data_IF_297968010334
#
_entry.id   IF_297968010334
#
_cell.length_a   1.000
_cell.length_b   1.000
_cell.length_c   1.000
_cell.angle_alpha   90.00
_cell.angle_beta   90.00
_cell.angle_gamma   90.00
#
_symmetry.space_group_name_H-M   'P 1'
#
loop_
_entity.id
_entity.type
_entity.pdbx_description
1 polymer ?
#
# COMPACT_ATOMS: atom_id res chain seq x y z
N UNK A 1 5.15 63.78 24.62
CA UNK A 1 4.19 63.14 23.53
C UNK A 1 4.78 61.60 23.83
N UNK A 2 3.65 60.87 24.08
CA UNK A 2 4.24 59.25 24.11
C UNK A 2 3.45 58.33 23.30
N UNK A 3 4.08 57.89 22.04
CA UNK A 3 3.48 57.16 21.31
C UNK A 3 4.13 55.70 21.54
N UNK A 4 2.43 55.04 21.70
CA UNK A 4 2.22 53.66 22.33
C UNK A 4 1.85 53.26 20.75
N UNK A 5 3.20 52.22 20.49
CA UNK A 5 2.75 51.43 19.35
C UNK A 5 2.24 50.28 19.80
N UNK A 6 0.48 49.82 19.45
CA UNK A 6 0.41 48.56 19.11
C UNK A 6 0.74 47.79 18.51
N UNK A 7 1.32 46.51 18.93
CA UNK A 7 1.93 45.59 18.15
C UNK A 7 0.35 44.32 17.95
N UNK A 8 0.09 44.27 16.56
CA UNK A 8 -0.88 43.44 16.58
C UNK A 8 -0.26 42.12 16.21
N UNK A 9 -0.35 41.16 16.72
CA UNK A 9 0.25 40.03 16.66
C UNK A 9 -0.48 38.50 15.87
N UNK A 10 -0.22 38.56 14.83
CA UNK A 10 -0.63 37.64 13.97
C UNK A 10 -0.56 36.06 14.25
N UNK A 11 -1.52 35.53 14.89
CA UNK A 11 -0.99 34.27 15.36
C UNK A 11 -1.58 33.27 14.24
N UNK A 12 -0.72 32.97 12.81
CA UNK A 12 -0.88 31.85 12.14
C UNK A 12 -1.75 31.29 12.88
N UNK A 13 -2.47 30.70 12.52
CA UNK A 13 -3.35 29.16 12.59
C UNK A 13 -2.56 27.89 11.78
N UNK A 14 -1.90 27.50 12.20
CA UNK A 14 -1.12 26.20 10.82
C UNK A 14 -2.41 25.30 11.07
N UNK A 15 -3.07 25.00 9.57
CA UNK A 15 -4.13 23.49 9.80
C UNK A 15 -2.98 22.44 10.25
N UNK A 16 -3.65 21.77 11.37
CA UNK A 16 -3.53 20.58 11.99
C UNK A 16 -3.89 19.64 10.85
N UNK A 17 -2.65 19.29 9.75
CA UNK A 17 -3.02 17.61 9.01
C UNK A 17 -3.40 16.83 9.80
N UNK A 18 -4.77 16.47 9.50
CA UNK A 18 -5.15 15.49 10.59
C UNK A 18 -4.73 13.86 9.01
N UNK A 19 -3.03 13.21 10.43
CA UNK A 19 -3.74 12.37 9.61
C UNK A 19 -4.53 11.54 9.49
N UNK A 20 -5.12 11.04 8.54
CA UNK A 20 -5.93 10.18 8.39
C UNK A 20 -5.43 8.57 8.64
N UNK A 21 -5.70 8.22 9.70
CA UNK A 21 -5.34 6.92 10.21
C UNK A 21 -6.35 5.87 9.65
N UNK A 22 -5.74 5.17 8.60
CA UNK A 22 -6.71 4.50 7.80
C UNK A 22 -6.45 2.87 9.08
N UNK A 23 -8.16 3.02 9.43
CA UNK A 23 -8.39 1.92 10.31
C UNK A 23 -7.96 0.77 9.82
N UNK A 24 -6.80 -0.24 10.25
CA UNK A 24 -6.55 -1.16 9.79
C UNK A 24 -7.26 -2.45 10.04
N UNK A 25 -8.93 -2.29 10.25
CA UNK A 25 -9.80 -3.41 10.65
C UNK A 25 -9.57 -4.42 9.34
N UNK A 26 -8.70 -4.78 8.60
CA UNK A 26 -8.14 -5.71 7.71
C UNK A 26 -6.42 -6.35 8.11
N UNK A 27 -6.12 -6.65 8.47
CA UNK A 27 -4.63 -7.52 8.81
C UNK A 27 -4.29 -8.06 7.58
N UNK A 28 -4.76 -8.48 6.09
CA UNK A 28 -4.35 -8.58 5.31
C UNK A 28 -3.89 -7.58 3.99
N UNK A 29 -2.76 -8.10 3.53
CA UNK A 29 -1.66 -7.45 2.45
C UNK A 29 -2.45 -7.99 1.04
N UNK A 30 -2.68 -6.48 0.31
CA UNK A 30 -3.67 -6.46 -1.06
C UNK A 30 -2.88 -7.60 -1.94
N UNK A 31 -3.21 -8.21 -3.25
CA UNK A 31 -2.92 -8.53 -4.21
C UNK A 31 -2.11 -7.64 -4.86
N UNK A 32 -0.73 -7.72 -4.82
CA UNK A 32 -0.10 -6.73 -5.65
C UNK A 32 -0.40 -6.57 -7.19
N UNK A 33 -0.36 -7.85 -8.26
CA UNK A 33 -0.47 -7.58 -9.12
C UNK A 33 -2.36 -7.13 -9.52
N UNK A 34 -2.44 -5.81 -9.66
CA UNK A 34 -4.14 -5.07 -10.15
C UNK A 34 -4.27 -6.61 -11.03
N UNK A 35 -4.26 -7.39 -12.14
CA UNK A 35 -4.79 -7.76 -13.22
C UNK A 35 -4.56 -9.14 -12.96
N UNK A 36 -4.21 -9.89 -12.12
CA UNK A 36 -4.47 -11.65 -11.49
C UNK A 36 -5.20 -12.26 -12.24
N UNK A 37 -3.88 -13.27 -13.21
CA UNK A 37 -4.99 -14.28 -14.00
C UNK A 37 -5.08 -15.68 -13.00
N UNK A 38 -3.80 -15.88 -12.19
CA UNK A 38 -3.41 -17.19 -11.86
C UNK A 38 -2.34 -17.10 -11.09
N UNK A 39 -2.40 -17.81 -9.99
CA UNK A 39 -0.57 -18.84 -8.98
C UNK A 39 0.13 -19.52 -9.82
N UNK A 40 0.81 -19.78 -10.73
CA UNK A 40 1.25 -20.93 -11.48
C UNK A 40 2.23 -21.51 -10.85
N UNK A 41 2.11 -20.65 -9.66
CA UNK A 41 3.48 -21.59 -8.78
C UNK A 41 3.10 -21.24 -7.14
N UNK A 42 2.92 -21.95 -6.25
CA UNK A 42 3.83 -21.41 -4.80
C UNK A 42 4.50 -21.44 -4.11
N UNK A 43 4.55 -21.12 -2.77
CA UNK A 43 5.67 -21.54 -2.05
C UNK A 43 6.10 -22.91 -1.61
N UNK A 44 7.43 -23.17 -1.39
CA UNK A 44 7.66 -24.41 -1.20
C UNK A 44 8.68 -25.16 -2.00
N UNK A 45 9.21 -26.36 -2.26
CA UNK A 45 10.06 -27.28 -3.03
C UNK A 45 11.21 -25.93 -4.02
N UNK A 46 11.85 -25.57 -2.93
CA UNK A 46 12.99 -24.59 -3.80
C UNK A 46 12.70 -23.19 -4.42
N UNK A 47 11.06 -22.97 -4.00
CA UNK A 47 10.15 -21.59 -5.04
C UNK A 47 10.13 -20.53 -3.05
N UNK A 48 10.85 -19.28 -3.40
CA UNK A 48 10.63 -18.82 -2.04
C UNK A 48 10.13 -17.54 -1.93
N UNK A 49 8.70 -17.61 -2.76
CA UNK A 49 7.29 -17.33 -3.10
C UNK A 49 5.88 -17.48 -3.88
N UNK A 50 5.54 -16.85 -4.54
CA UNK A 50 4.23 -16.85 -5.25
C UNK A 50 4.47 -16.13 -6.52
N UNK A 51 4.39 -16.89 -7.87
CA UNK A 51 4.16 -16.34 -8.76
C UNK A 51 3.12 -16.31 -9.80
N UNK A 52 2.82 -15.19 -9.64
CA UNK A 52 1.27 -14.22 -10.16
C UNK A 52 1.07 -13.70 -11.23
N UNK A 53 1.13 -14.57 -11.89
CA UNK A 53 0.54 -14.54 -13.46
C UNK A 53 -0.41 -13.05 -13.94
N UNK A 54 0.01 -12.23 -14.80
CA UNK A 54 -0.45 -11.02 -14.77
C UNK A 54 -0.24 -10.43 -16.31
N UNK A 55 -0.67 -9.54 -16.89
CA UNK A 55 -0.13 -9.13 -18.33
C UNK A 55 0.85 -8.38 -18.29
N UNK A 56 1.55 -8.73 -19.26
CA UNK A 56 3.43 -7.87 -19.33
C UNK A 56 2.86 -6.17 -19.49
N UNK A 57 3.07 -5.35 -18.45
CA UNK A 57 2.80 -4.42 -18.09
C UNK A 57 2.08 -3.67 -17.38
N UNK A 58 1.16 -4.75 -16.98
CA UNK A 58 -0.09 -4.57 -15.97
C UNK A 58 0.98 -3.54 -14.75
N UNK A 59 0.04 -2.91 -13.72
CA UNK A 59 0.25 -2.24 -12.89
C UNK A 59 0.59 -3.46 -11.51
N UNK A 60 2.12 -3.26 -10.64
CA UNK A 60 1.77 -3.90 -9.44
C UNK A 60 1.83 -2.79 -8.34
N UNK A 61 1.09 -3.37 -7.27
CA UNK A 61 0.78 -2.36 -6.17
C UNK A 61 1.20 -2.85 -4.70
N UNK A 62 1.68 -1.72 -4.30
CA UNK A 62 2.76 -2.37 -3.23
C UNK A 62 1.67 -3.20 -2.15
N UNK A 63 1.79 -4.33 -1.33
CA UNK A 63 0.67 -5.10 -0.82
C UNK A 63 0.52 -4.71 0.28
N UNK A 64 1.37 -3.91 1.38
CA UNK A 64 1.31 -3.09 2.36
C UNK A 64 2.19 -1.72 2.10
N UNK A 65 1.65 -0.52 2.96
CA UNK A 65 2.63 0.49 3.24
C UNK A 65 3.49 0.17 4.03
N UNK A 66 4.82 1.24 3.45
CA UNK A 66 6.08 1.09 4.03
C UNK A 66 7.22 1.71 3.33
N UNK A 67 8.54 1.32 3.84
CA UNK A 67 9.25 1.96 2.64
C UNK A 67 10.30 0.92 2.33
N UNK A 68 10.44 1.66 0.82
CA UNK A 68 11.32 0.84 0.11
C UNK A 68 12.44 0.98 0.49
N UNK A 69 13.05 -0.37 0.14
CA UNK A 69 14.64 -0.58 1.06
C UNK A 69 15.53 -1.01 -0.36
N UNK A 70 15.04 -1.43 -0.80
CA UNK A 70 15.51 -1.69 -2.52
C UNK A 70 15.37 -1.14 -4.01
N UNK A 71 15.72 -0.70 -4.78
CA UNK A 71 14.98 -0.91 -5.71
C UNK A 71 16.04 -1.32 -7.01
N UNK A 72 16.01 -2.21 -7.74
CA UNK A 72 17.28 -2.36 -8.69
C UNK A 72 17.12 -4.13 -9.01
N UNK A 73 18.42 -4.24 -9.63
CA UNK A 73 18.41 -5.63 -10.55
C UNK A 73 19.19 -6.75 -9.14
N UNK A 74 18.30 -7.52 -9.53
CA UNK A 74 18.97 -8.25 -8.28
C UNK A 74 19.18 -10.05 -8.60
N UNK A 75 20.37 -10.69 -9.35
CA UNK A 75 20.60 -11.66 -9.97
C UNK A 75 19.32 -11.95 -10.44
N UNK A 76 19.02 -13.30 -10.16
CA UNK A 76 18.04 -14.14 -11.27
C UNK A 76 16.84 -13.72 -11.31
N UNK A 77 16.46 -12.64 -9.88
CA UNK A 77 15.04 -12.07 -9.78
C UNK A 77 14.82 -10.30 -10.92
N UNK A 78 15.71 -10.62 -11.39
CA UNK A 78 16.11 -9.19 -12.22
C UNK A 78 15.56 -7.99 -11.44
N UNK A 79 14.44 -7.04 -12.24
CA UNK A 79 14.56 -6.06 -11.63
C UNK A 79 13.35 -6.08 -10.07
N UNK A 80 13.73 -5.44 -9.39
CA UNK A 80 13.17 -6.13 -7.84
C UNK A 80 12.59 -4.89 -6.93
N UNK A 81 11.89 -4.60 -6.52
CA UNK A 81 11.27 -3.75 -5.09
C UNK A 81 11.42 -4.21 -3.92
N UNK A 82 11.98 -4.02 -3.03
CA UNK A 82 11.72 -4.80 -1.59
C UNK A 82 11.13 -3.25 -0.68
N UNK A 83 10.26 -3.80 0.02
CA UNK A 83 9.37 -3.06 0.89
C UNK A 83 9.30 -3.19 2.21
N UNK A 84 10.08 -2.21 3.27
CA UNK A 84 9.93 -2.88 4.60
C UNK A 84 8.57 -2.14 5.38
N UNK A 85 7.93 -3.02 5.77
CA UNK A 85 6.95 -2.50 6.71
C UNK A 85 6.78 -2.81 7.87
N UNK A 86 5.52 -1.40 9.02
CA UNK A 86 6.16 -1.20 10.10
C UNK A 86 5.89 -2.12 11.07
N UNK A 87 5.63 -3.33 10.51
CA UNK A 87 5.64 -4.42 11.71
C UNK A 87 7.24 -5.15 11.63
N UNK A 88 7.70 -4.77 10.79
CA UNK A 88 9.43 -5.28 10.16
C UNK A 88 9.19 -6.15 9.17
N UNK A 89 8.29 -6.84 8.81
CA UNK A 89 8.08 -7.66 7.42
C UNK A 89 8.76 -7.51 6.14
N UNK A 90 9.64 -7.83 5.09
CA UNK A 90 9.45 -7.39 4.25
C UNK A 90 8.77 -8.16 3.02
N UNK A 91 8.10 -7.22 2.06
CA UNK A 91 7.59 -7.91 0.58
C UNK A 91 8.42 -7.68 -0.45
N UNK A 92 9.12 -8.67 -1.35
CA UNK A 92 9.87 -8.72 -2.39
C UNK A 92 8.85 -8.90 -3.63
N UNK A 93 8.82 -8.02 -4.73
CA UNK A 93 8.12 -8.13 -6.21
C UNK A 93 9.59 -7.78 -7.24
N UNK A 94 9.41 -9.12 -7.78
CA UNK A 94 10.74 -9.40 -8.69
C UNK A 94 10.32 -9.59 -10.05
N UNK A 95 10.79 -10.15 -11.08
CA UNK A 95 10.98 -9.97 -12.58
C UNK A 95 9.88 -8.72 -13.06
N UNK A 96 10.08 -7.53 -12.68
CA UNK A 96 9.56 -6.01 -12.79
C UNK A 96 10.33 -5.94 -14.27
N UNK A 97 9.12 -5.16 -15.06
CA UNK A 97 9.79 -4.80 -16.50
C UNK A 97 10.16 -3.38 -16.41
N UNK A 98 9.80 -2.35 -15.09
CA UNK A 98 10.50 -1.32 -14.53
C UNK A 98 9.60 -0.96 -12.99
N UNK A 99 10.26 0.42 -12.37
CA UNK A 99 9.66 0.64 -11.79
C UNK A 99 8.76 2.03 -11.79
N UNK A 100 7.51 2.46 -11.01
CA UNK A 100 7.16 3.68 -11.01
C UNK A 100 8.10 4.37 -10.95
N UNK A 101 7.51 6.07 -10.97
CA UNK A 101 8.14 6.93 -10.87
C UNK A 101 8.23 7.35 -9.18
N UNK A 102 9.52 8.35 -8.61
CA UNK A 102 9.70 7.91 -7.38
C UNK A 102 10.20 6.98 -6.17
N UNK A 103 10.06 5.76 -7.27
CA UNK A 103 10.47 4.36 -6.41
C UNK A 103 11.89 4.19 -6.12
N UNK A 104 12.74 4.30 -5.21
CA UNK A 104 13.85 4.73 -4.67
C UNK A 104 13.94 4.05 -3.12
N UNK A 105 15.18 3.28 -3.11
CA UNK A 105 15.45 3.26 -1.98
C UNK A 105 15.58 4.93 -0.62
N UNK A 106 14.93 4.66 0.53
CA UNK A 106 13.84 5.12 1.18
C UNK A 106 12.63 5.65 1.00
N UNK A 107 12.36 5.97 -0.15
CA UNK A 107 11.04 6.12 -0.24
C UNK A 107 9.69 5.62 0.05
N UNK A 108 9.12 6.46 1.22
CA UNK A 108 7.74 5.91 1.60
C UNK A 108 6.68 5.63 0.40
N UNK A 109 5.99 4.53 0.99
CA UNK A 109 5.11 3.98 -0.23
C UNK A 109 3.65 3.30 0.57
N UNK A 110 2.71 3.79 0.24
CA UNK A 110 1.24 3.73 0.79
C UNK A 110 0.94 2.40 -0.08
N UNK A 111 -0.13 1.73 0.52
CA UNK A 111 -0.55 0.54 0.22
C UNK A 111 -1.31 1.04 -0.88
N UNK A 112 -1.30 -0.09 -1.88
CA UNK A 112 -2.51 -0.55 -3.14
C UNK A 112 -1.07 1.22 -3.96
N UNK A 113 -0.47 1.78 -3.53
CA UNK A 113 0.08 2.40 -4.48
C UNK A 113 0.82 1.46 -5.71
N UNK A 114 0.77 2.22 -6.82
CA UNK A 114 1.96 1.64 -8.41
C UNK A 114 2.91 2.06 -7.98
N UNK A 115 3.83 0.66 -7.77
CA UNK A 115 5.36 0.65 -7.44
C UNK A 115 6.57 0.54 -8.64
N UNK A 116 5.29 -0.17 -10.14
CA UNK A 116 6.07 -0.65 -10.96
C UNK A 116 5.13 -1.34 -12.15
N UNK A 117 5.85 -1.87 -12.99
CA UNK A 117 4.78 -2.73 -14.08
C UNK A 117 5.75 -3.99 -14.37
N UNK A 118 4.37 -5.22 -14.35
CA UNK A 118 4.63 -6.56 -14.86
C UNK A 118 5.88 -6.71 -15.85
N UNK A 119 6.68 -7.32 -15.58
CA UNK A 119 7.77 -7.68 -16.54
C UNK A 119 8.38 -9.29 -16.73
N UNK A 120 9.52 -9.32 -17.18
CA UNK A 120 10.17 -10.57 -17.40
C UNK A 120 11.51 -10.35 -17.27
N UNK A 121 11.73 -9.97 -16.62
CA UNK A 121 13.46 -9.35 -16.27
C UNK A 121 13.85 -10.42 -15.35
N UNK A 122 15.58 -11.17 -15.79
CA UNK A 122 15.86 -12.11 -14.71
C UNK A 122 15.13 -13.24 -15.36
N UNK A 123 15.12 -14.26 -14.78
CA UNK A 123 14.82 -15.56 -14.70
C UNK A 123 13.50 -15.88 -14.78
N UNK A 124 12.41 -15.57 -15.52
CA UNK A 124 11.31 -15.80 -16.00
C UNK A 124 10.98 -16.31 -17.06
N UNK A 125 9.73 -17.56 -17.11
CA UNK A 125 9.28 -18.19 -18.21
C UNK A 125 8.25 -17.74 -18.45
N UNK A 126 7.67 -16.57 -18.19
CA UNK A 126 6.45 -15.77 -18.56
C UNK A 126 5.96 -14.35 -17.88
N UNK A 127 4.97 -13.32 -18.71
CA UNK A 127 4.92 -12.00 -17.84
C UNK A 127 4.27 -12.51 -15.90
N UNK A 128 4.57 -12.21 -15.67
CA UNK A 128 4.27 -12.77 -13.98
C UNK A 128 5.18 -11.73 -12.70
N UNK A 129 4.41 -11.89 -11.29
CA UNK A 129 5.40 -11.03 -10.61
C UNK A 129 5.78 -12.48 -9.46
N UNK A 130 7.27 -12.37 -8.95
CA UNK A 130 7.22 -13.23 -7.68
C UNK A 130 7.51 -12.26 -7.26
N UNK A 131 6.25 -12.94 -6.12
CA UNK A 131 6.07 -12.28 -4.81
C UNK A 131 6.60 -13.08 -3.86
N UNK A 132 7.56 -12.60 -2.80
CA UNK A 132 7.99 -13.17 -1.24
C UNK A 132 6.98 -11.94 -0.38
N UNK A 133 6.96 -12.47 1.03
CA UNK A 133 6.87 -12.30 2.43
C UNK A 133 7.86 -12.85 2.69
N UNK A 134 8.57 -11.64 3.54
CA UNK A 134 9.92 -12.31 4.48
C UNK A 134 10.05 -11.69 5.57
N UNK A 135 10.57 -12.87 6.86
CA UNK A 135 10.43 -12.63 8.14
C UNK A 135 11.97 -12.39 8.50
N UNK A 136 12.59 -11.82 9.41
CA UNK A 136 13.73 -11.63 9.73
C UNK A 136 15.43 -12.25 8.43
N UNK A 137 14.47 -11.49 7.40
CA UNK A 137 15.16 -12.05 6.10
C UNK A 137 15.18 -13.34 5.34
N UNK A 138 14.29 -13.72 6.26
CA UNK A 138 14.10 -15.36 5.33
C UNK A 138 12.48 -15.34 4.84
N UNK A 139 12.31 -15.57 3.49
CA UNK A 139 11.13 -15.87 2.38
C UNK A 139 10.53 -16.99 3.20
N UNK A 140 9.08 -16.40 3.71
CA UNK A 140 8.02 -17.55 4.46
C UNK A 140 6.46 -17.63 3.41
N UNK A 141 5.73 -18.38 3.45
CA UNK A 141 4.70 -18.69 2.65
C UNK A 141 3.91 -17.25 2.94
N UNK A 142 3.63 -17.16 1.45
CA UNK A 142 2.98 -15.04 1.43
C UNK A 142 1.19 -15.71 1.88
N UNK A 143 0.90 -16.26 1.58
CA UNK A 143 -0.68 -16.98 1.54
C UNK A 143 -1.29 -16.39 2.46
N UNK A 144 -0.96 -16.74 4.14
CA UNK A 144 -1.69 -16.17 5.02
C UNK A 144 -1.56 -14.87 5.08
N UNK A 145 -0.70 -13.95 4.55
CA UNK A 145 -0.60 -12.70 4.44
C UNK A 145 -1.15 -12.14 3.43
N UNK A 146 -1.77 -12.99 2.44
CA UNK A 146 -2.66 -11.79 1.37
C UNK A 146 -3.88 -11.91 1.92
N UNK A 147 -5.12 -10.86 1.86
CA UNK A 147 -5.97 -11.10 2.30
C UNK A 147 -6.69 -11.75 1.29
N UNK A 148 -7.22 -12.91 1.01
CA UNK A 148 -8.08 -14.02 0.54
C UNK A 148 -9.45 -13.19 0.12
N UNK A 149 -10.11 -12.58 0.76
CA UNK A 149 -11.71 -11.81 0.71
C UNK A 149 -10.93 -10.27 0.80
N UNK A 150 -12.00 -9.54 -0.20
CA UNK A 150 -12.21 -8.04 -0.07
C UNK A 150 -12.44 -7.76 1.48
N UNK A 151 -12.10 -7.25 2.79
CA UNK A 151 -12.73 -6.63 3.42
C UNK A 151 -13.74 -5.72 3.53
N UNK A 152 -15.30 -6.56 3.60
CA UNK A 152 -16.36 -5.85 3.68
C UNK A 152 -16.18 -4.63 4.28
N UNK A 153 -16.25 -3.35 3.52
CA UNK A 153 -16.61 -2.60 4.90
C UNK A 153 -17.63 -2.02 5.74
N UNK A 154 -17.52 -2.05 6.87
CA UNK A 154 -18.81 -1.93 7.35
C UNK A 154 -20.02 -1.23 6.60
N UNK A 155 -20.60 -1.45 6.53
CA UNK A 155 -21.78 -0.69 5.59
C UNK A 155 -22.06 0.89 6.61
N UNK A 156 -21.18 2.07 5.83
CA UNK A 156 -21.65 3.11 6.14
C UNK A 156 -22.88 3.31 7.23
N UNK A 157 -23.31 3.72 8.37
CA UNK A 157 -24.68 3.62 8.81
C UNK A 157 -25.22 4.85 8.01
N UNK A 158 -26.46 5.22 8.18
CA UNK A 158 -26.50 6.55 7.06
C UNK A 158 -26.28 7.25 7.96
N UNK A 159 -26.10 8.27 8.17
CA UNK A 159 -25.99 9.13 9.09
C UNK A 159 -27.62 9.50 9.47
N UNK A 160 -27.78 9.59 10.97
CA UNK A 160 -29.38 10.26 10.70
C UNK A 160 -29.44 11.32 10.83
N UNK A 161 -30.01 11.32 9.84
CA UNK A 161 -30.62 12.87 9.31
C UNK A 161 -30.68 13.60 10.76
N UNK A 162 -30.01 14.22 11.30
CA UNK A 162 -30.45 15.50 12.71
C UNK A 162 -31.48 15.88 12.38
N UNK A 163 -32.76 15.04 13.16
CA UNK A 163 -34.07 16.01 13.42
C UNK A 163 -34.11 17.40 13.45
N UNK A 164 -34.57 18.60 12.98
CA UNK A 164 -34.47 19.45 13.01
C UNK A 164 -35.46 19.54 14.51
N UNK A 165 -35.21 20.51 15.55
CA UNK A 165 -35.97 20.93 16.61
C UNK A 165 -37.27 21.51 16.18
N UNK A 166 -38.55 20.46 16.93
CA UNK A 166 -39.47 20.73 16.48
C UNK A 166 -39.59 22.17 17.07
N UNK A 167 -40.01 23.22 16.45
CA UNK A 167 -40.24 24.55 16.63
C UNK A 167 -42.04 24.85 16.71
N UNK A 168 -42.31 24.50 18.03
CA UNK A 168 -43.75 24.63 19.33
C UNK A 168 -44.16 25.92 19.10
N UNK A 169 -44.43 26.24 17.80
CA UNK A 169 -45.21 27.71 17.52
C UNK A 169 -46.91 27.24 18.26
N UNK A 170 -47.22 27.32 19.58
CA UNK A 170 -48.62 27.31 19.69
C UNK A 170 -49.21 28.84 18.80
N UNK A 171 -50.31 28.16 18.62
CA UNK A 171 -51.16 29.93 18.32
C UNK A 171 -52.42 29.69 19.25
N UNK A 172 -51.93 31.36 19.71
CA UNK A 172 -53.23 31.68 20.67
C UNK A 172 -53.86 32.81 19.63
#
# INVERSE_FOLDING_TARGET
MRVDALLLGLCFALPALAAARADSACNGMLMPPQQLREVSRGFGHGHTGLDLMAPLGSPIRAAAGGTVLYAGWFYDYGNIVDIRHSDGLITRYAHMLAFAPGISPGAPVAEGAVIGRVGMTGRAHGPHVHFEVRVDGKAVDPKPYLALAPCSQPAREPLEEARAPDDGRRDR
#
